data_IF_585943595510
#
_entry.id   IF_585943595510
#
_cell.length_a   1.000
_cell.length_b   1.000
_cell.length_c   1.000
_cell.angle_alpha   90.00
_cell.angle_beta   90.00
_cell.angle_gamma   90.00
#
_symmetry.space_group_name_H-M   'P 1'
#
loop_
_entity.id
_entity.type
_entity.pdbx_description
1 polymer ?
#
# COMPACT_ATOMS: atom_id res chain seq x y z
N UNK A 1 38.77 -1.16 -43.19
CA UNK A 1 38.39 -1.94 -43.98
C UNK A 1 37.08 -3.05 -43.13
N UNK A 2 36.24 -2.32 -43.71
CA UNK A 2 34.84 -3.30 -44.27
C UNK A 2 34.79 -4.71 -43.42
N UNK A 3 33.37 -4.77 -43.11
CA UNK A 3 32.20 -5.16 -43.97
C UNK A 3 31.15 -4.86 -43.19
N UNK A 4 29.70 -4.49 -44.11
CA UNK A 4 28.92 -4.20 -43.39
C UNK A 4 27.67 -5.03 -44.19
N UNK A 5 27.14 -5.49 -43.06
CA UNK A 5 25.53 -6.42 -43.62
C UNK A 5 24.65 -5.87 -43.38
N UNK A 6 23.97 -5.11 -44.33
CA UNK A 6 22.75 -4.75 -44.64
C UNK A 6 21.65 -5.52 -44.58
N UNK A 7 20.62 -5.50 -43.70
CA UNK A 7 19.27 -6.53 -44.22
C UNK A 7 18.25 -5.63 -44.94
N UNK A 8 18.19 -6.38 -46.18
CA UNK A 8 17.21 -5.84 -46.93
C UNK A 8 15.70 -5.94 -46.75
N UNK A 9 15.05 -5.19 -46.95
CA UNK A 9 13.37 -5.42 -47.16
C UNK A 9 13.06 -6.26 -48.53
N UNK A 10 11.86 -6.87 -48.16
CA UNK A 10 11.39 -7.94 -48.90
C UNK A 10 9.56 -6.82 -49.22
N UNK A 11 9.56 -6.80 -49.88
CA UNK A 11 8.08 -6.37 -50.59
C UNK A 11 6.92 -7.05 -51.04
N UNK A 12 6.04 -6.51 -50.57
CA UNK A 12 4.43 -6.64 -51.55
C UNK A 12 4.05 -7.69 -51.74
N UNK A 13 2.64 -7.51 -50.63
CA UNK A 13 1.28 -8.05 -51.53
C UNK A 13 0.15 -6.86 -52.04
N UNK A 14 -0.39 -6.78 -52.97
CA UNK A 14 -1.56 -6.18 -53.56
C UNK A 14 -2.93 -6.24 -53.09
N UNK A 15 -4.22 -5.27 -52.90
CA UNK A 15 -5.46 -6.10 -52.53
C UNK A 15 -5.96 -4.81 -52.87
N UNK A 16 -6.91 -5.18 -54.19
CA UNK A 16 -7.87 -4.64 -55.24
C UNK A 16 -8.79 -3.69 -54.08
N UNK A 17 -9.62 -2.37 -54.66
CA UNK A 17 -10.68 -2.00 -54.09
C UNK A 17 -12.05 -3.11 -54.83
N UNK A 18 -12.99 -2.97 -53.04
CA UNK A 18 -13.72 -3.37 -54.14
C UNK A 18 -15.23 -2.64 -53.46
N UNK A 19 -15.67 -1.59 -54.15
CA UNK A 19 -16.93 -0.61 -53.20
C UNK A 19 -18.32 -1.95 -53.41
N UNK A 20 -18.80 -1.73 -52.15
CA UNK A 20 -20.26 -2.33 -52.47
C UNK A 20 -21.52 -1.75 -51.50
N UNK A 21 -22.20 -0.91 -51.60
CA UNK A 21 -22.91 0.07 -50.39
C UNK A 21 -23.90 -1.01 -49.91
N UNK A 22 -24.45 -1.13 -48.92
CA UNK A 22 -25.38 -1.81 -48.28
C UNK A 22 -25.72 -1.17 -46.55
N UNK A 23 -26.42 -0.53 -46.28
CA UNK A 23 -27.63 -0.52 -45.31
C UNK A 23 -26.86 -0.33 -43.60
N UNK A 24 -26.95 0.16 -42.84
CA UNK A 24 -26.02 -0.04 -41.19
C UNK A 24 -27.69 -0.11 -41.26
N UNK A 25 -28.07 -0.85 -40.07
CA UNK A 25 -28.84 -1.08 -38.71
C UNK A 25 -28.19 -0.93 -37.20
N UNK A 26 -28.47 0.49 -37.22
CA UNK A 26 -27.82 1.08 -36.01
C UNK A 26 -28.64 0.34 -34.41
N UNK A 27 -28.63 -0.91 -34.01
CA UNK A 27 -28.99 -1.53 -32.86
C UNK A 27 -28.16 -0.57 -31.91
N UNK A 28 -28.84 -0.08 -30.94
CA UNK A 28 -28.01 0.96 -30.04
C UNK A 28 -28.56 -0.32 -28.63
N UNK A 29 -27.44 -0.26 -28.61
CA UNK A 29 -26.97 -1.14 -26.92
C UNK A 29 -26.83 -0.23 -25.99
N UNK A 30 -27.37 0.72 -25.15
CA UNK A 30 -27.14 1.13 -24.42
C UNK A 30 -26.97 0.54 -23.06
N UNK A 31 -25.63 0.04 -22.61
CA UNK A 31 -25.33 -0.29 -21.75
C UNK A 31 -25.47 1.17 -20.68
N UNK A 32 -25.55 0.89 -19.68
CA UNK A 32 -25.54 2.36 -18.65
C UNK A 32 -23.94 2.17 -17.81
N UNK A 33 -23.08 2.90 -18.54
CA UNK A 33 -21.65 2.92 -18.03
C UNK A 33 -21.96 4.63 -17.37
N UNK A 34 -21.60 4.77 -16.27
CA UNK A 34 -20.92 5.85 -15.45
C UNK A 34 -21.02 6.07 -14.37
N UNK A 35 -20.15 5.03 -12.94
CA UNK A 35 -19.96 5.71 -11.63
C UNK A 35 -19.36 7.16 -11.77
N UNK A 36 -19.77 7.97 -11.54
CA UNK A 36 -19.66 9.37 -11.40
C UNK A 36 -18.61 9.57 -10.47
N UNK A 37 -17.49 10.29 -10.83
CA UNK A 37 -16.80 11.02 -9.39
C UNK A 37 -16.28 12.13 -10.15
N UNK A 38 -16.88 13.33 -9.65
CA UNK A 38 -17.49 14.87 -9.87
C UNK A 38 -17.90 15.36 -8.52
N UNK A 39 -16.60 15.37 -7.79
CA UNK A 39 -17.17 16.39 -6.31
C UNK A 39 -15.96 17.27 -6.49
N UNK A 40 -16.78 18.60 -7.25
CA UNK A 40 -16.07 20.54 -7.34
C UNK A 40 -17.47 21.26 -6.33
N UNK A 41 -16.62 21.41 -5.57
CA UNK A 41 -17.63 22.84 -4.79
C UNK A 41 -17.41 24.07 -4.79
N UNK A 42 -18.16 25.18 -5.12
CA UNK A 42 -18.31 26.53 -4.64
C UNK A 42 -18.13 27.71 -5.86
N UNK A 43 -19.26 28.30 -5.56
CA UNK A 43 -19.86 29.83 -5.85
C UNK A 43 -18.68 30.52 -6.96
N UNK A 44 -19.52 30.88 -8.10
CA UNK A 44 -19.97 32.04 -8.48
C UNK A 44 -19.80 32.49 -9.79
N UNK A 45 -20.81 32.95 -10.84
CA UNK A 45 -20.28 33.08 -12.15
C UNK A 45 -22.01 33.01 -12.96
N UNK A 46 -22.93 33.26 -13.43
CA UNK A 46 -24.42 33.14 -14.11
C UNK A 46 -23.51 32.36 -15.41
N UNK A 47 -24.33 30.99 -15.88
CA UNK A 47 -24.43 30.48 -16.89
C UNK A 47 -25.38 29.39 -16.83
N UNK A 48 -26.76 29.36 -17.44
CA UNK A 48 -28.09 28.97 -16.92
C UNK A 48 -27.50 27.32 -17.35
N UNK A 49 -27.09 26.38 -16.63
CA UNK A 49 -27.13 24.73 -16.81
C UNK A 49 -28.13 24.68 -16.58
N UNK A 50 -28.87 23.81 -17.62
CA UNK A 50 -30.15 23.37 -17.56
C UNK A 50 -30.72 22.40 -16.26
N UNK A 51 -31.17 22.63 -15.79
CA UNK A 51 -31.58 21.39 -14.53
C UNK A 51 -32.02 20.73 -15.50
N UNK A 52 -31.57 19.23 -15.30
CA UNK A 52 -31.62 18.04 -15.92
C UNK A 52 -32.85 17.66 -14.26
N UNK A 53 -34.14 18.36 -14.97
CA UNK A 53 -35.34 17.56 -13.71
C UNK A 53 -35.53 16.14 -14.51
N UNK A 54 -34.34 15.13 -14.02
CA UNK A 54 -34.44 13.77 -14.27
C UNK A 54 -34.60 12.83 -13.11
N UNK A 55 -35.51 13.41 -12.11
CA UNK A 55 -36.18 12.59 -11.10
C UNK A 55 -37.23 12.21 -12.01
N UNK A 56 -37.54 11.35 -12.32
CA UNK A 56 -38.75 10.61 -12.30
C UNK A 56 -39.30 10.43 -10.60
N UNK A 57 -40.65 9.76 -10.60
CA UNK A 57 -41.14 9.95 -9.46
C UNK A 57 -40.60 8.56 -8.98
N UNK A 58 -39.51 7.72 -9.18
CA UNK A 58 -39.34 6.40 -8.90
C UNK A 58 -37.92 6.24 -8.51
N UNK A 59 -37.19 7.57 -8.48
CA UNK A 59 -35.87 7.68 -7.74
C UNK A 59 -35.68 7.85 -6.35
N UNK A 60 -34.95 6.48 -6.24
CA UNK A 60 -34.63 5.12 -4.69
C UNK A 60 -34.18 6.88 -3.96
N UNK A 61 -34.33 6.66 -2.89
CA UNK A 61 -33.91 7.73 -1.39
C UNK A 61 -32.55 7.81 -1.25
N UNK A 62 -31.79 8.64 -0.68
CA UNK A 62 -30.53 7.99 -0.79
C UNK A 62 -29.96 7.19 0.22
N UNK A 63 -29.43 6.52 0.57
CA UNK A 63 -29.19 5.46 1.31
C UNK A 63 -28.40 5.82 2.62
N UNK A 64 -28.88 5.48 3.66
CA UNK A 64 -28.16 5.98 4.99
C UNK A 64 -27.59 4.45 5.76
N UNK A 65 -25.93 4.64 6.01
CA UNK A 65 -25.15 4.09 6.71
C UNK A 65 -25.86 4.33 8.32
N UNK A 66 -26.08 3.05 8.21
CA UNK A 66 -26.58 2.87 9.35
C UNK A 66 -25.20 2.28 10.50
N UNK A 67 -25.37 2.85 12.20
CA UNK A 67 -24.30 3.15 13.09
C UNK A 67 -24.26 1.74 13.36
N UNK A 68 -22.35 1.04 13.06
CA UNK A 68 -22.22 0.00 13.68
C UNK A 68 -22.83 -0.55 14.78
N UNK A 69 -22.89 -1.65 15.29
CA UNK A 69 -23.37 -2.12 16.55
C UNK A 69 -21.93 -1.96 17.25
N UNK A 70 -22.20 -1.96 19.03
CA UNK A 70 -21.22 -2.17 19.44
C UNK A 70 -20.53 -3.61 19.73
N UNK A 71 -18.66 -3.00 19.91
CA UNK A 71 -18.08 -4.48 19.65
C UNK A 71 -17.83 -4.97 20.98
N UNK A 72 -18.00 -6.08 20.94
CA UNK A 72 -17.94 -6.69 22.13
C UNK A 72 -16.24 -6.94 22.64
N UNK A 73 -16.01 -6.92 23.83
CA UNK A 73 -14.80 -7.10 24.61
C UNK A 73 -14.09 -8.28 23.98
N UNK A 74 -14.63 -9.29 23.71
CA UNK A 74 -13.94 -10.37 23.09
C UNK A 74 -14.80 -11.57 22.10
N UNK A 75 -14.02 -11.48 20.93
CA UNK A 75 -14.29 -12.47 19.83
C UNK A 75 -14.72 -13.64 20.23
N UNK A 76 -15.52 -14.75 19.46
CA UNK A 76 -16.03 -16.34 19.77
C UNK A 76 -15.06 -17.09 18.84
N UNK A 77 -14.77 -18.50 18.68
CA UNK A 77 -14.10 -19.39 17.99
C UNK A 77 -13.27 -18.33 16.53
N UNK A 78 -14.24 -18.07 15.04
CA UNK A 78 -13.21 -17.25 13.72
C UNK A 78 -13.37 -15.94 13.95
N UNK A 79 -14.27 -15.31 14.91
CA UNK A 79 -14.22 -13.68 14.96
C UNK A 79 -13.47 -13.33 14.33
N UNK A 80 -12.91 -12.06 13.48
CA UNK A 80 -12.11 -11.30 13.81
C UNK A 80 -11.63 -10.57 14.83
N UNK A 81 -10.30 -10.61 15.31
CA UNK A 81 -10.12 -9.80 16.72
C UNK A 81 -10.76 -8.90 16.80
N UNK A 82 -11.34 -8.66 18.19
CA UNK A 82 -11.48 -6.94 18.58
C UNK A 82 -10.81 -6.20 18.69
N UNK A 83 -10.77 -4.74 18.95
CA UNK A 83 -10.02 -3.55 18.82
C UNK A 83 -9.33 -3.91 20.25
N UNK A 84 -10.09 -4.68 21.94
CA UNK A 84 -9.92 -5.02 22.88
C UNK A 84 -8.89 -5.78 22.71
N UNK A 85 -9.09 -7.33 22.31
CA UNK A 85 -7.85 -8.34 22.25
C UNK A 85 -6.78 -7.33 21.09
N UNK A 86 -6.33 -6.80 20.16
CA UNK A 86 -5.50 -6.53 19.19
C UNK A 86 -4.77 -5.52 20.12
N UNK A 87 -5.16 -4.68 20.99
CA UNK A 87 -4.54 -3.80 22.16
C UNK A 87 -3.82 -4.45 22.80
N UNK A 88 -4.11 -5.17 23.64
CA UNK A 88 -4.08 -6.38 24.94
C UNK A 88 -2.84 -7.34 24.19
N UNK A 89 -3.13 -7.96 22.89
CA UNK A 89 -1.87 -8.93 22.26
C UNK A 89 -0.66 -7.92 21.73
N UNK A 90 -0.69 -6.94 20.96
CA UNK A 90 0.12 -5.97 21.02
C UNK A 90 1.27 -5.54 21.90
N UNK A 91 0.56 -5.36 23.46
CA UNK A 91 1.31 -4.78 24.68
C UNK A 91 1.94 -5.89 25.14
N UNK A 92 1.31 -7.52 25.07
CA UNK A 92 1.75 -8.80 25.29
C UNK A 92 3.11 -9.15 24.40
N UNK A 93 2.98 -9.10 23.70
CA UNK A 93 3.80 -9.89 22.38
C UNK A 93 4.77 -8.58 22.29
N UNK A 94 5.10 -6.94 22.26
CA UNK A 94 5.76 -6.48 22.74
C UNK A 94 6.75 -6.11 23.84
N UNK A 95 6.43 -6.79 24.75
CA UNK A 95 7.04 -6.98 25.96
C UNK A 95 8.48 -7.66 26.36
N UNK A 96 9.03 -7.27 27.75
CA UNK A 96 10.15 -7.87 27.67
C UNK A 96 11.70 -7.69 26.90
N UNK A 97 12.03 -8.83 26.68
CA UNK A 97 13.21 -8.14 25.86
C UNK A 97 13.41 -8.04 24.52
N UNK A 98 12.16 -8.09 23.63
CA UNK A 98 11.92 -7.63 22.38
C UNK A 98 12.23 -6.10 22.80
N UNK A 99 11.46 -5.20 23.54
CA UNK A 99 11.03 -3.97 23.68
C UNK A 99 12.46 -3.47 24.28
N UNK A 100 12.79 -3.87 24.94
CA UNK A 100 14.37 -3.72 25.56
C UNK A 100 15.39 -3.78 24.78
N UNK A 101 15.81 -4.49 23.27
CA UNK A 101 16.67 -4.71 23.14
C UNK A 101 16.25 -4.46 21.20
N UNK A 102 15.03 -4.28 20.89
CA UNK A 102 15.03 -3.78 19.93
C UNK A 102 15.01 -2.60 19.20
N UNK A 103 14.65 -2.01 17.64
CA UNK A 103 14.75 -1.28 17.15
C UNK A 103 13.25 -0.76 16.05
N UNK A 104 13.26 0.03 15.91
CA UNK A 104 11.84 0.50 15.19
C UNK A 104 12.27 1.03 14.04
N UNK A 105 11.24 1.76 13.12
CA UNK A 105 11.88 2.21 11.72
C UNK A 105 12.52 3.04 12.03
N UNK A 106 12.42 4.03 12.73
CA UNK A 106 12.91 5.65 12.91
C UNK A 106 13.98 5.33 14.23
N UNK A 107 14.43 3.93 14.47
CA UNK A 107 15.67 4.15 15.39
C UNK A 107 15.28 3.92 16.64
N UNK A 108 14.77 4.26 17.31
CA UNK A 108 13.95 4.18 18.43
C UNK A 108 14.06 2.89 19.08
N UNK A 109 13.66 2.79 20.73
CA UNK A 109 13.76 1.54 21.31
C UNK A 109 12.20 0.81 21.05
N UNK A 110 12.62 0.09 20.71
CA UNK A 110 11.16 -1.17 21.00
C UNK A 110 11.29 -1.81 19.15
N UNK A 111 10.36 -2.72 19.37
CA UNK A 111 10.64 -3.07 17.49
C UNK A 111 9.39 -2.43 17.16
N UNK A 112 9.38 -2.78 15.60
CA UNK A 112 8.17 -1.90 14.93
C UNK A 112 7.35 -3.43 14.40
N UNK A 113 6.15 -2.77 14.69
CA UNK A 113 4.72 -3.66 14.89
C UNK A 113 4.35 -3.76 13.33
N UNK A 114 4.31 -4.85 12.45
CA UNK A 114 4.09 -4.67 11.17
C UNK A 114 2.73 -5.12 11.31
N UNK A 115 1.81 -6.22 11.29
CA UNK A 115 0.44 -7.18 11.76
C UNK A 115 0.02 -7.89 13.18
N UNK A 116 -0.96 -7.70 12.96
CA UNK A 116 -1.74 -8.74 14.30
C UNK A 116 -3.06 -9.15 13.81
N UNK A 117 -2.92 -10.00 13.55
CA UNK A 117 -3.54 -11.28 13.00
C UNK A 117 -4.08 -12.07 14.03
N UNK A 118 -5.63 -12.61 13.73
CA UNK A 118 -5.94 -14.31 14.05
C UNK A 118 -5.08 -15.14 14.11
N UNK A 119 -4.63 -16.26 14.93
CA UNK A 119 -3.69 -17.27 14.34
C UNK A 119 -4.62 -17.93 14.02
N UNK A 120 -4.75 -19.11 12.65
CA UNK A 120 -5.24 -19.95 12.60
C UNK A 120 -4.94 -20.98 13.35
N UNK A 121 -5.96 -21.95 13.89
CA UNK A 121 -5.74 -23.01 14.18
C UNK A 121 -4.53 -23.88 14.57
N UNK A 122 -4.27 -25.03 14.84
CA UNK A 122 -2.62 -25.53 14.65
C UNK A 122 -4.13 -27.08 14.05
N UNK A 123 -2.99 -28.00 13.57
CA UNK A 123 -3.67 -28.81 12.27
C UNK A 123 -4.28 -29.89 13.29
N UNK A 124 -4.03 -29.98 14.24
CA UNK A 124 -4.71 -30.87 15.14
C UNK A 124 -6.29 -30.20 16.32
N UNK A 125 -6.09 -29.36 15.59
CA UNK A 125 -7.06 -27.90 16.64
C UNK A 125 -8.35 -27.99 15.54
N UNK A 126 -8.05 -27.82 14.18
CA UNK A 126 -9.14 -27.74 13.39
C UNK A 126 -10.91 -28.07 13.89
N UNK A 127 -10.90 -29.16 14.00
CA UNK A 127 -12.32 -29.62 14.06
C UNK A 127 -12.45 -29.41 16.08
N UNK A 128 -11.56 -29.01 17.24
CA UNK A 128 -11.93 -28.98 18.32
C UNK A 128 -12.61 -27.76 18.20
N UNK A 129 -13.97 -27.62 19.14
CA UNK A 129 -14.56 -26.76 19.31
C UNK A 129 -14.32 -25.75 20.67
N UNK A 130 -13.02 -26.43 21.12
CA UNK A 130 -12.60 -25.78 22.34
C UNK A 130 -11.04 -25.38 22.20
N UNK A 131 -10.63 -25.38 20.99
CA UNK A 131 -9.18 -25.08 20.99
C UNK A 131 -9.00 -23.63 20.80
N UNK A 132 -7.52 -23.63 21.76
CA UNK A 132 -7.20 -22.05 21.53
C UNK A 132 -7.64 -20.95 21.12
N UNK A 133 -7.49 -19.76 20.93
CA UNK A 133 -8.07 -18.53 20.16
C UNK A 133 -6.35 -17.96 20.58
N UNK A 134 -5.85 -17.75 19.81
CA UNK A 134 -4.91 -16.89 19.53
C UNK A 134 -4.42 -15.92 18.50
N UNK A 135 -3.28 -14.82 18.27
CA UNK A 135 -3.10 -14.15 17.90
C UNK A 135 -1.50 -14.01 17.50
N UNK A 136 -1.29 -14.26 16.21
CA UNK A 136 -0.18 -13.21 15.75
C UNK A 136 0.62 -12.20 15.58
N UNK A 137 1.34 -11.64 16.44
CA UNK A 137 1.68 -10.45 16.36
C UNK A 137 3.15 -10.12 15.71
N UNK A 138 3.19 -9.72 14.29
CA UNK A 138 4.60 -9.51 13.58
C UNK A 138 5.14 -8.23 13.78
N UNK A 139 6.12 -8.46 14.29
CA UNK A 139 7.42 -7.00 14.70
C UNK A 139 8.18 -7.22 13.60
N UNK A 140 9.02 -6.30 12.97
CA UNK A 140 10.25 -6.67 12.55
C UNK A 140 11.45 -5.08 13.44
N UNK A 141 12.44 -6.20 13.82
CA UNK A 141 13.53 -5.10 14.52
C UNK A 141 14.51 -4.99 13.48
N UNK A 142 14.78 -3.63 13.52
CA UNK A 142 15.67 -2.39 12.83
C UNK A 142 16.96 -2.78 13.11
N UNK A 143 17.06 -3.15 14.18
CA UNK A 143 18.64 -3.28 14.73
C UNK A 143 19.53 -4.64 14.36
N UNK A 144 18.61 -5.80 13.62
CA UNK A 144 19.12 -7.12 13.36
C UNK A 144 18.60 -7.37 11.67
N UNK A 145 17.71 -6.72 11.56
CA UNK A 145 16.52 -6.90 10.43
C UNK A 145 16.33 -8.07 10.15
N UNK A 146 15.68 -8.51 11.33
CA UNK A 146 14.90 -9.55 11.67
C UNK A 146 13.32 -9.54 11.74
N UNK A 147 12.25 -10.78 11.26
CA UNK A 147 11.30 -10.63 11.52
C UNK A 147 11.16 -11.15 12.58
N UNK A 148 10.48 -11.04 13.48
CA UNK A 148 9.59 -11.89 14.79
C UNK A 148 8.33 -11.87 14.66
N UNK A 149 7.81 -12.87 14.46
CA UNK A 149 6.50 -13.53 15.44
C UNK A 149 5.98 -13.86 15.67
N UNK A 150 4.97 -13.48 17.31
CA UNK A 150 4.76 -14.02 18.49
C UNK A 150 3.58 -14.01 18.92
N UNK A 151 3.34 -15.14 18.59
CA UNK A 151 1.53 -16.15 19.04
C UNK A 151 1.63 -16.08 20.26
N UNK A 152 0.10 -15.18 20.76
CA UNK A 152 -0.60 -14.89 22.05
C UNK A 152 -1.65 -16.06 22.13
N UNK A 153 -1.52 -16.54 23.24
CA UNK A 153 -2.98 -16.82 23.89
C UNK A 153 -4.10 -15.78 24.41
N UNK A 154 -5.12 -15.78 23.42
CA UNK A 154 -6.13 -14.52 23.77
C UNK A 154 -6.48 -15.06 25.13
N UNK A 155 -6.89 -16.00 26.00
CA UNK A 155 -7.46 -15.96 26.74
C UNK A 155 -6.10 -16.25 28.22
N UNK A 156 -5.34 -16.68 28.03
CA UNK A 156 -4.08 -16.45 29.09
C UNK A 156 -3.16 -15.47 29.50
N UNK A 157 -3.38 -14.81 28.12
CA UNK A 157 -2.39 -13.49 27.52
C UNK A 157 -0.96 -14.16 27.81
N UNK A 158 -0.68 -15.77 27.31
CA UNK A 158 0.98 -15.82 27.34
C UNK A 158 1.08 -16.00 26.22
N UNK A 159 2.19 -15.82 25.81
CA UNK A 159 3.00 -15.88 24.26
C UNK A 159 3.77 -17.45 24.43
N UNK A 160 3.06 -18.06 23.33
CA UNK A 160 3.15 -19.53 23.44
C UNK A 160 4.13 -19.80 22.45
N UNK A 161 4.10 -18.55 21.56
CA UNK A 161 5.25 -18.97 20.12
C UNK A 161 6.16 -17.96 20.25
N UNK A 162 7.17 -17.81 19.72
CA UNK A 162 8.39 -17.06 18.92
C UNK A 162 9.11 -17.54 18.00
N UNK A 163 8.40 -16.84 17.03
CA UNK A 163 9.64 -17.36 15.60
C UNK A 163 10.57 -16.00 14.98
N UNK A 164 11.37 -16.45 14.94
CA UNK A 164 12.50 -14.98 14.21
C UNK A 164 12.79 -15.78 12.86
N UNK A 165 13.20 -14.55 11.79
CA UNK A 165 13.24 -15.26 10.63
C UNK A 165 14.01 -13.70 9.86
N UNK A 166 14.90 -14.17 8.61
CA UNK A 166 15.72 -12.97 7.65
C UNK A 166 15.33 -12.83 6.90
N UNK A 167 15.50 -12.09 5.84
CA UNK A 167 15.26 -12.52 4.09
C UNK A 167 13.67 -12.29 3.92
N UNK A 168 12.82 -11.90 4.87
CA UNK A 168 11.49 -12.53 4.54
C UNK A 168 10.61 -10.55 4.59
N UNK A 169 10.22 -10.62 3.56
CA UNK A 169 9.97 -8.98 3.31
C UNK A 169 8.12 -8.99 3.77
N UNK A 170 7.73 -8.71 4.09
CA UNK A 170 5.91 -8.78 4.68
C UNK A 170 5.62 -7.10 4.02
N UNK A 171 4.36 -6.76 3.53
CA UNK A 171 4.28 -5.12 3.32
C UNK A 171 4.12 -4.46 4.24
N UNK A 172 4.73 -3.15 4.23
CA UNK A 172 5.26 -2.53 4.79
C UNK A 172 4.08 -1.19 5.55
N UNK A 173 3.98 -1.48 7.27
CA UNK A 173 3.36 -0.80 7.95
C UNK A 173 3.12 0.76 7.78
N UNK A 174 2.15 1.40 8.02
CA UNK A 174 1.85 2.90 8.38
C UNK A 174 2.93 3.71 8.55
N UNK A 175 3.65 3.47 9.81
CA UNK A 175 4.72 4.32 10.51
C UNK A 175 6.28 3.76 9.01
N UNK A 176 6.22 2.24 9.00
CA UNK A 176 7.56 2.69 7.73
C UNK A 176 7.15 3.48 6.28
N UNK A 177 5.98 3.83 5.80
CA UNK A 177 5.14 4.52 5.09
C UNK A 177 5.50 5.43 5.38
N UNK A 178 5.23 6.47 6.62
CA UNK A 178 5.82 7.41 6.99
C UNK A 178 7.51 8.04 7.06
N UNK A 179 7.86 7.19 7.99
CA UNK A 179 9.13 6.86 7.84
C UNK A 179 10.40 7.01 6.48
N UNK A 180 9.75 6.52 5.61
CA UNK A 180 10.37 6.00 4.00
C UNK A 180 9.99 7.67 3.38
N UNK A 181 8.55 8.47 3.73
CA UNK A 181 8.53 9.64 3.37
C UNK A 181 9.44 10.84 4.57
N UNK A 182 9.88 10.58 5.20
CA UNK A 182 10.54 11.33 6.29
C UNK A 182 11.97 11.43 5.48
N UNK A 183 12.62 9.99 5.57
CA UNK A 183 14.20 10.09 4.83
C UNK A 183 13.78 10.50 3.31
N UNK A 184 13.02 10.38 2.12
CA UNK A 184 12.63 10.68 1.44
C UNK A 184 12.64 12.53 0.66
N UNK A 185 12.11 12.95 1.70
CA UNK A 185 11.63 14.64 2.31
C UNK A 185 13.43 15.23 2.48
N UNK A 186 14.40 14.39 3.47
CA UNK A 186 15.30 15.15 4.03
C UNK A 186 16.42 14.34 2.92
N UNK A 187 16.35 13.81 1.61
CA UNK A 187 17.45 13.77 0.82
C UNK A 187 17.29 14.08 -0.88
N UNK A 188 18.17 14.46 -0.93
CA UNK A 188 17.96 15.65 -2.53
C UNK A 188 17.38 14.75 -3.53
N UNK A 189 17.07 13.33 -3.72
CA UNK A 189 16.50 12.88 -4.28
C UNK A 189 15.12 12.96 -4.20
N UNK A 190 14.44 13.42 -3.11
CA UNK A 190 12.99 13.90 -2.87
C UNK A 190 12.98 15.60 -3.01
N UNK A 191 14.22 16.46 -3.48
CA UNK A 191 13.58 17.41 -4.40
C UNK A 191 12.43 17.65 -5.11
N UNK A 192 12.24 16.32 -6.13
CA UNK A 192 10.24 16.61 -7.00
C UNK A 192 9.71 15.94 -6.71
N UNK A 193 9.11 15.18 -5.05
CA UNK A 193 8.17 15.09 -4.13
C UNK A 193 8.17 16.93 -3.73
N UNK A 194 8.77 17.44 -3.12
CA UNK A 194 8.84 18.28 -2.25
C UNK A 194 8.06 19.58 -3.91
N UNK A 195 9.05 20.02 -4.76
CA UNK A 195 8.50 20.54 -6.11
C UNK A 195 7.42 20.18 -6.19
N UNK A 196 6.70 19.13 -6.42
CA UNK A 196 5.45 18.96 -6.92
C UNK A 196 4.47 18.80 -6.07
N UNK A 197 4.58 18.58 -5.14
CA UNK A 197 3.44 19.12 -3.42
C UNK A 197 3.06 20.31 -3.91
N UNK A 198 4.39 21.22 -3.76
CA UNK A 198 4.18 22.87 -3.81
C UNK A 198 3.29 23.35 -4.92
N UNK A 199 3.62 22.83 -6.42
CA UNK A 199 2.77 23.02 -7.57
C UNK A 199 1.59 23.10 -7.17
N UNK A 200 1.25 21.48 -6.83
CA UNK A 200 -0.19 21.28 -6.38
C UNK A 200 -1.04 21.93 -5.55
N UNK A 201 -0.10 21.88 -4.69
CA UNK A 201 -1.32 22.93 -3.24
C UNK A 201 -0.91 24.11 -2.93
N UNK A 202 0.28 25.16 -3.46
CA UNK A 202 0.66 26.31 -3.26
C UNK A 202 1.40 26.43 -1.92
N UNK A 203 1.13 24.79 -1.50
CA UNK A 203 2.24 25.23 -0.01
C UNK A 203 3.45 23.94 -0.17
N UNK A 204 4.45 24.44 1.23
CA UNK A 204 5.58 23.88 1.40
C UNK A 204 5.40 22.40 1.62
N UNK A 205 6.23 21.55 1.46
CA UNK A 205 5.74 19.69 2.04
C UNK A 205 6.67 19.28 3.13
N UNK A 206 6.36 19.67 4.61
CA UNK A 206 6.75 19.20 5.64
C UNK A 206 6.67 18.57 6.96
N UNK A 207 5.48 17.32 6.38
CA UNK A 207 5.16 16.77 6.82
C UNK A 207 4.89 15.34 6.10
N UNK A 208 4.91 14.26 6.68
CA UNK A 208 4.57 13.43 5.73
C UNK A 208 3.15 12.93 5.84
N UNK A 209 2.53 13.74 6.83
CA UNK A 209 1.14 13.64 7.07
C UNK A 209 -0.03 14.49 5.85
N UNK A 210 0.84 15.06 5.14
CA UNK A 210 0.23 15.80 4.21
C UNK A 210 0.04 15.20 2.91
N UNK A 211 0.68 14.26 3.17
CA UNK A 211 0.15 13.43 1.66
C UNK A 211 -0.58 11.61 2.22
N UNK A 212 -1.15 11.34 0.96
CA UNK A 212 -1.52 9.72 1.35
C UNK A 212 -0.58 8.78 1.12
N UNK A 213 -0.02 7.95 1.26
CA UNK A 213 1.03 7.41 1.32
C UNK A 213 0.46 5.85 1.50
N UNK A 214 1.46 4.83 0.24
CA UNK A 214 1.40 3.72 0.00
C UNK A 214 2.58 2.89 -0.47
N UNK A 215 3.13 1.96 0.61
CA UNK A 215 4.33 1.49 0.07
C UNK A 215 4.18 0.00 -0.17
N UNK A 216 5.28 -0.25 -1.27
CA UNK A 216 5.48 -1.83 -1.67
C UNK A 216 6.55 -2.15 -0.71
N UNK A 217 7.40 -3.26 -1.39
CA UNK A 217 8.57 -3.71 -0.81
C UNK A 217 9.23 -3.49 -2.30
N UNK A 218 10.81 -3.31 -1.90
CA UNK A 218 11.63 -3.63 -3.28
C UNK A 218 12.29 -4.75 -2.92
N UNK A 219 12.70 -5.58 -3.53
CA UNK A 219 13.97 -6.62 -3.58
C UNK A 219 14.37 -6.37 -4.60
N UNK A 220 15.80 -6.18 -4.00
CA UNK A 220 16.94 -6.63 -5.43
C UNK A 220 16.98 -7.70 -5.93
N UNK A 221 17.60 -7.83 -7.41
CA UNK A 221 17.53 -8.62 -8.59
C UNK A 221 18.92 -8.72 -9.03
N UNK A 222 19.85 -9.52 -8.39
CA UNK A 222 21.53 -9.30 -8.67
C UNK A 222 21.76 -8.53 -10.50
N UNK A 223 22.29 -7.52 -10.52
CA UNK A 223 22.96 -7.15 -11.64
C UNK A 223 21.52 -6.30 -12.57
N UNK A 224 20.61 -5.84 -11.54
CA UNK A 224 19.60 -5.06 -12.40
C UNK A 224 19.24 -3.92 -11.79
N UNK A 225 19.85 -3.72 -10.71
CA UNK A 225 19.86 -2.33 -10.41
C UNK A 225 21.32 -1.71 -9.46
N UNK A 226 21.55 -0.08 -9.13
CA UNK A 226 22.51 0.50 -8.52
C UNK A 226 22.94 -0.53 -7.62
N UNK A 227 24.30 -0.76 -7.10
CA UNK A 227 25.23 -1.65 -6.16
C UNK A 227 24.63 -1.16 -5.16
N UNK A 228 24.08 0.41 -4.42
CA UNK A 228 23.74 0.69 -3.53
C UNK A 228 22.47 -0.03 -2.49
N UNK A 229 21.39 -0.20 -3.99
CA UNK A 229 20.36 -1.68 -3.65
C UNK A 229 20.84 -3.10 -3.53
N UNK A 230 22.28 -3.34 -3.66
CA UNK A 230 22.66 -4.69 -3.61
C UNK A 230 21.59 -6.00 -1.78
N UNK A 231 21.80 -4.42 -0.46
CA UNK A 231 21.42 -5.28 0.53
C UNK A 231 19.87 -5.14 0.80
N UNK A 232 18.79 -5.10 -0.50
CA UNK A 232 17.53 -4.88 -0.35
C UNK A 232 16.71 -6.14 -1.04
N UNK A 233 16.09 -6.49 0.23
CA UNK A 233 16.35 -8.00 0.71
C UNK A 233 16.37 -8.57 1.72
N UNK A 234 17.53 -8.45 2.02
CA UNK A 234 17.88 -8.24 3.48
C UNK A 234 17.65 -7.22 4.34
N UNK A 235 18.04 -6.40 3.84
CA UNK A 235 17.08 -4.91 4.17
C UNK A 235 16.22 -4.97 4.13
N UNK A 236 15.23 -4.07 4.63
CA UNK A 236 14.07 -3.42 4.64
C UNK A 236 13.94 -2.41 3.69
N UNK A 237 13.74 -2.48 2.52
CA UNK A 237 13.44 -1.63 1.11
C UNK A 237 12.18 -1.46 0.68
N UNK A 238 11.79 -0.02 0.54
CA UNK A 238 10.03 0.15 0.16
C UNK A 238 10.67 1.46 -0.88
N UNK A 239 9.49 1.33 -2.18
CA UNK A 239 8.87 2.51 -3.28
C UNK A 239 7.71 2.82 -2.51
N UNK A 240 7.95 4.06 -2.86
CA UNK A 240 6.45 4.78 -1.95
C UNK A 240 5.65 5.42 -2.89
N UNK A 241 4.46 5.45 -3.20
CA UNK A 241 3.38 5.53 -4.17
C UNK A 241 2.59 6.96 -3.27
N UNK A 242 2.73 8.39 -3.90
CA UNK A 242 2.74 9.15 -2.97
C UNK A 242 1.77 10.17 -3.68
N UNK A 243 0.68 10.21 -3.15
CA UNK A 243 -0.58 11.23 -3.40
C UNK A 243 -0.63 12.74 -2.57
N UNK A 244 -1.00 13.58 -2.95
CA UNK A 244 -1.64 14.97 -1.79
C UNK A 244 -2.72 14.41 -2.08
N UNK A 245 -2.94 14.94 -0.65
CA UNK A 245 -4.39 14.52 -0.10
C UNK A 245 -5.54 15.71 -0.96
N UNK A 246 -6.27 14.42 -0.82
CA UNK A 246 -7.58 14.93 -1.97
C UNK A 246 -7.34 15.57 -3.17
N UNK A 247 -6.10 15.60 -3.89
CA UNK A 247 -5.39 15.63 -5.02
C UNK A 247 -4.15 14.97 -5.79
N UNK A 248 -3.52 15.28 -6.65
CA UNK A 248 -3.22 14.45 -7.38
C UNK A 248 -1.65 13.79 -6.85
N UNK A 249 -1.68 12.29 -7.73
CA UNK A 249 -0.36 11.70 -7.45
C UNK A 249 0.96 12.47 -7.95
N UNK A 250 2.32 12.25 -6.83
CA UNK A 250 3.33 12.62 -7.16
C UNK A 250 4.27 11.32 -7.90
N UNK A 251 5.04 11.45 -8.68
CA UNK A 251 5.68 10.46 -9.30
C UNK A 251 6.75 10.24 -8.31
N UNK A 252 7.01 9.18 -7.45
CA UNK A 252 8.05 8.87 -7.07
C UNK A 252 8.95 7.48 -7.37
N UNK A 253 8.33 7.26 -8.78
CA UNK A 253 8.16 5.56 -8.57
C UNK A 253 9.94 5.16 -9.10
N UNK A 254 10.34 6.08 -9.55
CA UNK A 254 12.33 5.45 -9.35
C UNK A 254 12.98 5.86 -8.30
N UNK A 255 12.16 5.71 -7.14
CA UNK A 255 12.92 6.00 -6.02
C UNK A 255 12.73 4.67 -5.42
N UNK A 256 14.11 4.46 -4.56
CA UNK A 256 14.05 3.00 -3.65
C UNK A 256 14.56 3.75 -1.90
N UNK A 257 13.61 3.50 -1.30
CA UNK A 257 13.63 3.76 -0.03
C UNK A 257 14.24 2.66 0.99
N UNK A 258 15.49 2.41 1.72
CA UNK A 258 16.24 1.51 2.42
C UNK A 258 16.21 1.74 3.73
N UNK A 259 14.91 1.10 4.66
CA UNK A 259 14.54 1.82 5.73
C UNK A 259 15.70 1.50 6.88
N UNK A 260 16.03 0.01 6.62
CA UNK A 260 16.84 0.22 7.74
C UNK A 260 18.69 1.09 7.35
N UNK A 261 19.34 0.97 6.46
CA UNK A 261 20.28 1.97 6.41
C UNK A 261 19.85 3.74 6.26
N UNK A 262 19.16 3.62 6.35
CA UNK A 262 17.64 5.28 6.27
C UNK A 262 18.33 5.99 4.94
N UNK A 263 18.38 5.54 3.49
CA UNK A 263 18.80 6.14 2.89
C UNK A 263 17.63 5.96 1.45
N UNK A 264 18.08 7.08 0.74
CA UNK A 264 17.53 6.88 -0.57
C UNK A 264 18.89 6.61 -1.59
N UNK A 265 17.77 5.88 -3.11
CA UNK A 265 18.47 5.77 -4.06
C UNK A 265 17.44 5.70 -5.32
N UNK A 266 17.86 6.38 -6.23
CA UNK A 266 17.28 5.71 -7.80
C UNK A 266 17.55 4.67 -8.19
N UNK A 267 16.22 4.37 -9.16
CA UNK A 267 16.93 3.71 -9.76
C UNK A 267 17.35 3.97 -11.40
N UNK A 268 17.99 3.25 -12.03
CA UNK A 268 18.40 3.30 -13.43
C UNK A 268 17.06 3.37 -14.35
N UNK A 269 16.61 4.62 -15.14
CA UNK A 269 16.09 5.08 -16.10
C UNK A 269 16.72 4.36 -17.29
N UNK A 270 15.93 3.15 -17.34
CA UNK A 270 15.99 2.80 -19.07
C UNK A 270 15.62 3.69 -19.95
#
# INVERSE_FOLDING_TARGET
MREKVHRHLGKVLTGAALAAAGTAAMVAVTLPGTAGADDSGGAGGGARAARQTGQGPDAAPPGVVEQAPAEPKRGTGRDPLTDDEIRRVEKLAGAGRLSATARDVSGARGPQRLSTDLAEPEAAEVDDPNAPRRADVTFYDYRTDTLVTRTVDLTTGKVEHTGTQRGVQPPPARAESAEAARILMADPLGAGLKADYKDATGKDLTSPDQLELSGGIYEASPGAQPAVLDRCGEHRCVRLFTKVRNGPWIDTRDLVIDLSARRTAALDRG
#
